data_IF_887983617970
#
_entry.id   IF_887983617970
#
_cell.length_a   1.000
_cell.length_b   1.000
_cell.length_c   1.000
_cell.angle_alpha   90.00
_cell.angle_beta   90.00
_cell.angle_gamma   90.00
#
_symmetry.space_group_name_H-M   'P 1'
#
loop_
_entity.id
_entity.type
_entity.pdbx_description
1 polymer ?
#
# COMPACT_ATOMS: atom_id res chain seq x y z
N UNK A 1 3.20 22.87 10.21
CA UNK A 1 2.25 21.93 10.01
C UNK A 1 3.59 20.37 9.74
N UNK A 2 4.13 20.20 11.03
CA UNK A 2 5.26 18.96 10.73
C UNK A 2 6.24 20.17 10.78
N UNK A 3 7.70 19.75 9.49
CA UNK A 3 8.68 20.92 9.33
C UNK A 3 7.68 22.17 8.36
N UNK A 4 6.95 22.04 8.35
CA UNK A 4 6.58 23.00 7.33
C UNK A 4 6.13 24.14 8.05
N UNK A 5 6.14 25.55 7.68
CA UNK A 5 5.97 26.95 8.01
C UNK A 5 5.21 27.76 6.85
N UNK A 6 3.49 26.97 6.89
CA UNK A 6 2.71 27.52 5.45
C UNK A 6 1.99 28.89 5.92
N UNK A 7 1.30 29.20 4.92
CA UNK A 7 0.23 30.44 5.46
C UNK A 7 -0.94 29.70 5.49
N UNK A 8 -1.20 30.64 6.89
CA UNK A 8 -2.87 30.63 7.22
C UNK A 8 -3.73 32.11 6.66
N UNK A 9 -4.78 31.95 6.03
CA UNK A 9 -5.72 32.49 5.68
C UNK A 9 -7.27 32.17 6.19
N UNK A 10 -7.55 33.62 7.20
CA UNK A 10 -8.73 33.66 7.63
C UNK A 10 -10.15 34.37 6.81
N UNK A 11 -11.00 33.46 6.56
CA UNK A 11 -11.98 34.63 5.96
C UNK A 11 -13.47 34.30 6.71
N UNK A 12 -13.90 35.54 7.12
CA UNK A 12 -15.37 35.29 8.09
C UNK A 12 -16.40 35.89 6.75
N UNK A 13 -17.14 34.87 6.52
CA UNK A 13 -18.21 34.94 5.74
C UNK A 13 -19.64 34.18 6.09
N UNK A 14 -20.33 33.78 7.00
CA UNK A 14 -21.08 32.74 7.42
C UNK A 14 -21.65 32.32 6.42
N UNK A 15 -21.78 30.72 5.83
CA UNK A 15 -22.09 29.60 5.56
C UNK A 15 -21.99 30.08 3.68
N UNK A 16 -20.86 30.85 3.76
CA UNK A 16 -19.67 30.72 2.53
C UNK A 16 -18.81 29.65 2.60
N UNK A 17 -19.05 28.89 1.38
CA UNK A 17 -17.74 27.92 1.08
C UNK A 17 -16.58 27.80 1.72
N UNK A 18 -15.93 29.18 1.51
CA UNK A 18 -14.59 29.47 1.68
C UNK A 18 -14.11 30.15 2.95
N UNK A 19 -15.21 29.73 4.19
CA UNK A 19 -15.32 30.76 5.84
C UNK A 19 -14.50 29.98 6.65
N UNK A 20 -13.84 30.39 7.38
CA UNK A 20 -12.89 30.17 8.15
C UNK A 20 -11.68 29.74 7.56
N UNK A 21 -10.80 28.78 8.49
CA UNK A 21 -9.40 28.81 8.57
C UNK A 21 -9.08 28.08 7.07
N UNK A 22 -7.92 28.78 5.96
CA UNK A 22 -7.55 28.01 4.65
C UNK A 22 -6.01 28.19 5.40
N UNK A 23 -5.43 26.51 5.04
CA UNK A 23 -4.33 26.65 4.78
C UNK A 23 -3.76 26.43 3.56
N UNK A 24 -3.09 27.26 2.98
CA UNK A 24 -2.04 27.63 1.53
C UNK A 24 -1.15 27.01 1.69
N UNK A 25 -1.45 25.88 0.33
CA UNK A 25 0.24 25.60 0.67
C UNK A 25 0.35 25.08 -1.33
N UNK A 26 2.08 25.41 -1.64
CA UNK A 26 2.54 25.21 -3.07
C UNK A 26 1.96 23.24 -3.22
N UNK A 27 1.54 23.38 -4.61
CA UNK A 27 1.08 22.21 -5.09
C UNK A 27 2.53 20.91 -4.67
N UNK A 28 3.48 20.79 -4.64
CA UNK A 28 4.37 20.28 -4.08
C UNK A 28 4.73 19.65 -2.87
N UNK A 29 3.47 20.66 -1.87
CA UNK A 29 3.75 20.52 -0.63
C UNK A 29 2.22 19.32 -0.45
N UNK A 30 1.57 19.15 -1.10
CA UNK A 30 0.35 18.67 -0.84
C UNK A 30 0.19 17.55 -0.29
N UNK A 31 1.23 16.82 -1.12
CA UNK A 31 1.58 15.22 0.01
C UNK A 31 1.84 15.18 1.06
N UNK A 32 2.42 15.85 1.56
CA UNK A 32 3.21 15.92 2.71
C UNK A 32 2.44 16.72 3.99
N UNK A 33 1.41 17.06 3.47
CA UNK A 33 0.47 17.82 4.75
C UNK A 33 -0.31 16.80 5.45
N UNK A 34 0.68 16.88 6.81
CA UNK A 34 0.28 16.35 7.97
C UNK A 34 -1.72 16.59 8.56
N UNK A 35 -2.34 15.33 7.84
CA UNK A 35 -4.04 15.36 8.22
C UNK A 35 -4.61 15.49 10.00
N UNK A 36 -3.33 14.64 10.43
CA UNK A 36 -4.40 14.52 11.96
C UNK A 36 -3.86 15.86 12.61
N UNK A 37 -2.47 16.41 12.07
CA UNK A 37 -2.34 17.59 12.74
C UNK A 37 -2.96 18.83 12.20
N UNK A 38 -3.69 18.82 11.01
CA UNK A 38 -4.93 19.72 10.14
C UNK A 38 -5.62 19.05 11.36
N UNK A 39 -6.12 18.61 11.66
CA UNK A 39 -7.85 18.01 12.26
C UNK A 39 -7.63 18.95 13.70
N UNK A 40 -6.92 19.31 14.46
CA UNK A 40 -6.66 19.90 15.48
C UNK A 40 -7.17 21.36 15.37
N UNK A 41 -6.94 21.98 13.62
CA UNK A 41 -7.24 23.13 13.71
C UNK A 41 -6.38 24.37 14.33
N UNK A 42 -6.55 25.74 14.28
CA UNK A 42 -5.95 26.46 14.70
C UNK A 42 -6.24 26.69 16.33
N UNK A 43 -5.09 27.08 17.42
CA UNK A 43 -5.30 27.49 18.74
C UNK A 43 -6.51 27.93 19.29
N UNK A 44 -7.26 28.87 18.23
CA UNK A 44 -8.27 29.87 18.44
C UNK A 44 -9.21 29.57 18.52
N UNK A 45 -9.58 28.55 17.39
CA UNK A 45 -10.94 27.72 17.21
C UNK A 45 -10.86 26.47 17.67
N UNK A 46 -9.30 25.36 18.28
CA UNK A 46 -9.64 24.25 19.11
C UNK A 46 -10.99 24.12 20.02
N UNK A 47 -11.06 24.98 20.76
CA UNK A 47 -11.96 24.66 21.57
C UNK A 47 -13.07 24.81 21.60
N UNK A 48 -13.72 25.62 20.28
CA UNK A 48 -15.17 25.64 20.31
C UNK A 48 -15.24 24.56 18.95
N UNK A 49 -14.58 24.24 18.18
CA UNK A 49 -14.77 22.67 17.69
C UNK A 49 -14.36 22.03 18.11
N UNK A 50 -13.87 21.38 19.65
CA UNK A 50 -14.56 20.03 20.60
C UNK A 50 -15.40 20.76 21.38
N UNK A 51 -15.89 21.61 21.44
CA UNK A 51 -17.51 22.15 22.19
C UNK A 51 -18.14 21.80 21.40
N UNK A 52 -18.22 21.87 20.02
CA UNK A 52 -18.97 21.56 19.01
C UNK A 52 -19.14 20.40 18.51
N UNK A 53 -18.12 19.30 18.39
CA UNK A 53 -18.03 17.88 18.53
C UNK A 53 -18.48 17.28 19.68
N UNK A 54 -18.62 17.74 21.39
CA UNK A 54 -19.21 17.13 21.89
C UNK A 54 -20.96 17.44 22.37
N UNK A 55 -21.44 18.31 21.69
CA UNK A 55 -22.66 18.94 21.88
C UNK A 55 -23.46 18.03 20.21
N UNK A 56 -22.59 17.77 19.06
CA UNK A 56 -23.01 16.84 18.32
C UNK A 56 -22.75 15.19 18.57
N UNK A 57 -22.80 14.74 19.65
CA UNK A 57 -22.32 13.40 20.06
C UNK A 57 -23.62 12.84 20.09
N UNK A 58 -24.31 11.66 19.80
CA UNK A 58 -25.55 10.83 20.34
C UNK A 58 -25.87 11.16 21.84
N UNK A 59 -27.11 11.36 21.64
CA UNK A 59 -28.18 11.84 22.98
C UNK A 59 -26.94 11.09 24.55
N UNK A 60 -27.00 9.48 24.12
CA UNK A 60 -26.75 8.43 25.01
C UNK A 60 -25.16 8.90 25.72
N UNK A 61 -24.01 9.24 24.48
CA UNK A 61 -23.09 9.80 25.04
C UNK A 61 -22.75 11.10 25.37
N UNK A 62 -23.21 12.10 24.88
CA UNK A 62 -23.33 13.62 25.11
C UNK A 62 -23.94 13.74 26.74
N UNK A 63 -24.50 12.89 27.34
CA UNK A 63 -25.28 13.38 28.69
C UNK A 63 -24.06 12.73 29.71
N UNK A 64 -23.06 12.55 29.20
CA UNK A 64 -21.70 12.21 29.95
C UNK A 64 -20.92 13.42 30.37
N UNK A 65 -20.83 14.13 29.23
CA UNK A 65 -20.21 15.59 28.86
C UNK A 65 -21.14 16.66 28.88
N UNK A 66 -21.79 17.00 30.38
CA UNK A 66 -22.53 17.99 30.67
C UNK A 66 -21.66 18.59 31.90
N UNK A 67 -21.86 19.69 31.79
CA UNK A 67 -21.64 21.16 30.56
C UNK A 67 -21.01 20.78 29.75
N UNK A 68 -21.01 20.58 28.23
CA UNK A 68 -20.47 20.70 27.27
C UNK A 68 -18.65 21.67 27.52
N UNK A 69 -19.21 23.08 27.56
CA UNK A 69 -17.67 24.18 27.87
C UNK A 69 -17.12 23.49 28.39
N UNK A 70 -16.93 22.96 29.51
CA UNK A 70 -15.93 22.73 30.61
C UNK A 70 -15.26 21.85 30.28
N UNK A 71 -15.96 20.37 29.75
CA UNK A 71 -15.00 19.18 29.09
C UNK A 71 -14.14 19.78 27.80
N UNK A 72 -14.58 20.48 27.56
CA UNK A 72 -13.72 21.06 25.82
C UNK A 72 -12.78 22.10 26.66
N UNK A 73 -12.85 22.66 27.49
CA UNK A 73 -12.08 23.59 28.14
C UNK A 73 -10.74 22.54 28.48
N UNK A 74 -10.98 21.30 29.19
CA UNK A 74 -10.06 20.29 30.02
C UNK A 74 -9.42 19.76 29.25
N UNK A 75 -10.49 19.34 27.74
CA UNK A 75 -9.50 18.69 27.10
C UNK A 75 -8.35 19.07 26.38
N UNK A 76 -8.79 20.24 25.90
CA UNK A 76 -7.45 21.50 24.94
C UNK A 76 -6.66 21.32 26.19
N UNK A 77 -6.30 21.15 27.19
CA UNK A 77 -5.05 21.29 27.84
C UNK A 77 -4.58 19.87 28.05
N UNK A 78 -5.01 19.04 27.70
CA UNK A 78 -4.70 18.06 27.75
C UNK A 78 -3.92 16.84 26.69
N UNK A 79 -4.46 17.39 25.26
CA UNK A 79 -4.50 16.90 23.99
C UNK A 79 -3.13 17.96 23.59
N UNK A 80 -2.98 17.22 22.26
CA UNK A 80 -1.21 17.65 21.64
C UNK A 80 -1.52 17.47 20.19
N UNK A 81 -1.29 18.36 19.48
CA UNK A 81 -0.98 18.23 18.20
C UNK A 81 -0.05 16.96 17.54
N UNK A 82 1.36 16.71 18.52
CA UNK A 82 2.50 15.82 18.26
C UNK A 82 1.78 14.33 18.82
N UNK A 83 0.04 14.51 19.13
CA UNK A 83 -0.25 13.16 19.69
C UNK A 83 -0.99 12.07 18.82
N UNK A 84 -0.81 12.80 17.45
CA UNK A 84 -1.94 12.20 16.26
C UNK A 84 -3.32 13.05 16.43
N UNK A 85 -4.26 12.63 15.50
CA UNK A 85 -5.44 12.77 15.27
C UNK A 85 -6.40 13.55 16.14
N UNK A 86 -7.00 14.67 16.06
CA UNK A 86 -7.58 15.27 17.26
C UNK A 86 -8.87 14.41 17.52
N UNK A 87 -9.68 13.45 17.06
CA UNK A 87 -10.97 12.62 17.53
C UNK A 87 -10.61 11.30 18.33
N UNK A 88 -9.64 10.52 17.98
CA UNK A 88 -8.96 9.31 18.69
C UNK A 88 -8.23 10.18 20.10
N UNK A 89 -7.54 11.33 20.28
CA UNK A 89 -7.21 11.85 21.69
C UNK A 89 -8.34 12.57 22.22
N UNK A 90 -9.62 12.94 22.01
CA UNK A 90 -10.95 13.62 22.05
C UNK A 90 -11.20 12.39 22.91
N UNK A 91 -11.76 11.30 22.03
CA UNK A 91 -12.55 10.38 22.68
C UNK A 91 -11.91 9.35 24.13
N UNK A 92 -10.48 9.36 23.80
CA UNK A 92 -9.88 8.64 24.71
C UNK A 92 -9.92 9.71 25.64
N UNK A 93 -9.37 10.95 26.04
CA UNK A 93 -9.25 12.34 26.64
C UNK A 93 -10.92 11.98 27.52
N UNK A 94 -12.12 12.04 26.77
CA UNK A 94 -12.97 12.36 27.42
C UNK A 94 -13.65 10.92 28.33
N UNK A 95 -13.17 9.57 27.72
CA UNK A 95 -13.44 8.16 28.59
C UNK A 95 -12.47 8.61 29.63
N UNK A 96 -11.07 8.74 29.95
CA UNK A 96 -10.31 9.05 31.41
C UNK A 96 -11.26 10.15 31.97
N UNK A 97 -12.29 10.90 31.38
CA UNK A 97 -12.84 12.16 32.60
C UNK A 97 -14.05 11.75 33.10
N UNK A 98 -14.67 10.51 32.16
CA UNK A 98 -16.12 10.33 32.59
C UNK A 98 -16.08 8.54 32.76
N UNK A 99 -14.98 7.82 33.01
CA UNK A 99 -15.39 6.48 32.88
C UNK A 99 -16.34 5.75 31.55
N UNK A 100 -16.76 6.81 30.83
CA UNK A 100 -17.71 6.02 29.67
C UNK A 100 -16.47 6.08 28.11
N UNK A 101 -17.00 4.89 27.15
CA UNK A 101 -16.10 4.89 26.50
C UNK A 101 -16.63 5.51 25.59
N UNK A 102 -16.00 6.45 24.26
CA UNK A 102 -17.02 7.12 23.26
C UNK A 102 -16.04 6.37 22.35
N UNK A 103 -16.99 5.82 21.09
CA UNK A 103 -16.57 5.35 20.40
C UNK A 103 -15.92 6.16 18.97
N UNK A 104 -14.78 6.33 18.14
CA UNK A 104 -14.59 7.66 16.83
C UNK A 104 -15.57 8.13 16.17
N UNK A 105 -16.23 7.22 15.69
CA UNK A 105 -17.46 7.08 14.71
C UNK A 105 -18.11 8.01 15.63
N UNK A 106 -18.44 7.92 16.61
CA UNK A 106 -19.15 8.77 17.01
C UNK A 106 -19.38 10.72 16.90
N UNK A 107 -18.02 10.69 16.43
CA UNK A 107 -17.58 12.15 16.35
C UNK A 107 -17.93 12.40 14.87
N UNK A 108 -18.82 13.04 14.44
CA UNK A 108 -18.92 13.61 12.98
C UNK A 108 -18.60 14.99 12.88
N UNK A 109 -17.42 14.96 12.07
CA UNK A 109 -16.95 16.24 12.08
C UNK A 109 -18.02 17.14 10.68
N UNK A 110 -18.31 16.45 9.79
CA UNK A 110 -19.29 17.12 8.67
C UNK A 110 -20.53 17.73 9.22
N UNK A 111 -20.92 17.32 10.15
CA UNK A 111 -22.13 18.00 11.16
C UNK A 111 -21.63 19.42 11.63
N UNK A 112 -20.45 19.68 11.95
CA UNK A 112 -19.50 21.01 12.29
C UNK A 112 -19.72 22.22 11.11
N UNK A 113 -19.98 23.60 11.64
CA UNK A 113 -19.75 24.70 10.74
C UNK A 113 -18.24 24.54 10.49
N UNK A 114 -18.95 25.58 9.05
CA UNK A 114 -17.66 25.27 8.04
C UNK A 114 -16.54 26.09 7.88
N UNK A 115 -16.66 27.05 9.35
CA UNK A 115 -15.54 27.40 10.16
C UNK A 115 -14.43 26.69 10.97
N UNK A 116 -15.44 25.98 11.72
CA UNK A 116 -14.93 25.19 12.39
C UNK A 116 -13.95 23.27 11.65
N UNK A 117 -13.78 23.62 10.84
CA UNK A 117 -13.47 22.71 9.27
C UNK A 117 -12.20 23.48 8.83
N UNK A 118 -11.02 22.68 8.91
CA UNK A 118 -9.25 23.24 7.83
C UNK A 118 -10.15 23.23 6.84
N UNK A 119 -9.41 24.05 5.78
CA UNK A 119 -10.09 23.91 4.14
C UNK A 119 -8.59 24.38 4.13
N UNK A 120 -8.22 23.42 2.77
CA UNK A 120 -6.41 23.65 1.84
C UNK A 120 -6.78 24.28 0.90
N UNK A 121 -6.10 24.71 0.18
CA UNK A 121 -6.14 25.19 -1.02
C UNK A 121 -4.84 25.26 -1.40
N UNK A 122 -4.84 24.90 -2.09
CA UNK A 122 -3.35 24.65 -3.60
C UNK A 122 -3.14 26.14 -4.50
N UNK A 123 -2.04 26.56 -4.12
CA UNK A 123 -1.69 27.61 -4.81
C UNK A 123 -0.44 27.96 -5.92
N UNK A 124 -0.50 27.96 -6.93
CA UNK A 124 0.21 28.77 -7.86
C UNK A 124 1.37 29.50 -7.50
N UNK A 125 2.09 29.63 -8.18
CA UNK A 125 3.49 30.71 -8.14
C UNK A 125 3.62 31.96 -8.28
N UNK A 126 2.09 32.10 -7.93
CA UNK A 126 1.89 33.81 -7.87
C UNK A 126 1.04 33.96 -6.79
N UNK A 127 0.87 32.98 -6.07
CA UNK A 127 -0.15 32.54 -5.05
C UNK A 127 -1.66 32.31 -5.24
N UNK A 128 -1.97 32.52 -6.34
CA UNK A 128 -3.35 32.51 -6.43
C UNK A 128 -4.22 30.48 -6.41
N UNK A 129 -5.13 30.57 -5.77
CA UNK A 129 -5.73 29.59 -5.37
C UNK A 129 -6.42 28.93 -6.79
N UNK A 130 -5.94 27.47 -6.83
CA UNK A 130 -6.07 26.91 -7.86
C UNK A 130 -7.31 26.04 -7.82
N UNK A 131 -7.21 25.20 -7.21
CA UNK A 131 -8.03 24.45 -6.14
C UNK A 131 -8.00 24.70 -4.73
N UNK A 132 -9.07 23.71 -4.25
CA UNK A 132 -9.27 24.22 -2.64
C UNK A 132 -10.37 22.99 -2.22
N UNK A 133 -10.04 22.51 -0.85
CA UNK A 133 -11.06 21.19 -0.79
C UNK A 133 -11.11 20.99 0.97
N UNK A 134 -11.98 20.89 1.56
CA UNK A 134 -12.05 20.42 3.37
C UNK A 134 -11.72 19.40 3.25
N UNK A 135 -11.83 18.30 2.34
CA UNK A 135 -10.65 17.37 2.72
C UNK A 135 -9.89 16.71 1.87
N UNK A 136 -9.09 16.85 2.75
CA UNK A 136 -7.55 16.53 2.14
C UNK A 136 -7.23 15.66 1.11
N UNK A 137 -7.91 14.16 1.59
CA UNK A 137 -7.35 12.93 0.94
C UNK A 137 -7.78 13.25 -0.35
N UNK A 138 -9.52 13.75 -0.35
CA UNK A 138 -10.01 14.26 -1.98
C UNK A 138 -9.24 15.12 -2.59
N UNK A 139 -8.53 16.05 -1.87
CA UNK A 139 -7.69 17.16 -2.85
C UNK A 139 -5.92 17.06 -2.95
N UNK A 140 -5.47 15.54 -2.44
CA UNK A 140 -4.56 14.85 -2.67
C UNK A 140 -5.00 13.87 -3.91
N UNK A 141 -5.85 13.39 -3.59
CA UNK A 141 -6.07 12.24 -5.06
C UNK A 141 -6.36 13.31 -6.53
N UNK A 142 -6.94 14.08 -6.51
CA UNK A 142 -7.23 14.98 -7.84
C UNK A 142 -5.90 15.58 -8.22
N UNK A 143 -5.33 16.15 -6.91
CA UNK A 143 -3.83 16.63 -7.98
C UNK A 143 -2.48 15.78 -7.82
N UNK A 144 -2.64 14.36 -7.20
CA UNK A 144 -1.43 13.52 -6.92
C UNK A 144 -0.34 13.16 -8.04
N UNK A 145 -0.34 13.17 -8.79
CA UNK A 145 0.20 13.17 -10.45
C UNK A 145 0.94 14.51 -10.43
N UNK A 146 0.35 15.58 -10.44
CA UNK A 146 0.70 17.37 -10.14
C UNK A 146 1.75 17.55 -9.15
N UNK A 147 1.50 16.89 -8.23
CA UNK A 147 2.17 17.37 -7.03
C UNK A 147 3.28 16.63 -6.98
N UNK A 148 3.25 15.17 -7.62
CA UNK A 148 4.28 14.46 -7.14
C UNK A 148 5.60 15.24 -8.62
N UNK A 149 4.76 15.56 -9.78
CA UNK A 149 5.55 16.24 -10.44
C UNK A 149 6.59 17.38 -9.96
N UNK A 150 5.26 18.12 -9.19
CA UNK A 150 5.93 19.81 -8.88
C UNK A 150 6.86 19.47 -7.58
N UNK A 151 6.93 18.38 -6.63
CA UNK A 151 7.91 17.84 -6.07
C UNK A 151 9.42 17.80 -6.58
N UNK A 152 9.05 16.43 -7.25
CA UNK A 152 10.35 16.60 -8.43
C UNK A 152 11.55 17.61 -9.08
N UNK A 153 10.45 18.60 -9.48
CA UNK A 153 11.20 19.31 -10.32
C UNK A 153 11.74 20.47 -8.99
N UNK A 154 10.90 20.64 -8.25
CA UNK A 154 11.49 21.55 -6.97
C UNK A 154 12.28 21.00 -6.18
N UNK A 155 12.64 19.47 -6.03
CA UNK A 155 13.93 19.11 -5.43
C UNK A 155 15.05 18.15 -6.02
N UNK A 156 15.09 18.43 -7.35
CA UNK A 156 16.26 18.74 -8.26
C UNK A 156 17.39 18.75 -7.48
N UNK A 157 18.44 17.75 -6.60
CA UNK A 157 19.09 18.19 -5.86
C UNK A 157 20.67 17.15 -6.31
N UNK A 158 21.80 18.01 -5.78
CA UNK A 158 22.94 17.03 -5.99
C UNK A 158 23.45 15.83 -6.32
N UNK A 159 22.24 15.09 -4.79
CA UNK A 159 22.30 13.46 -4.40
C UNK A 159 21.56 12.51 -5.62
N UNK A 160 20.55 13.11 -6.54
CA UNK A 160 20.47 12.73 -7.75
C UNK A 160 21.19 12.44 -8.61
N UNK A 161 21.69 10.96 -8.97
CA UNK A 161 22.81 10.27 -9.96
C UNK A 161 21.89 9.21 -10.51
N UNK A 162 22.15 9.08 -12.21
CA UNK A 162 21.78 8.11 -13.07
C UNK A 162 22.29 6.74 -13.61
N UNK A 163 23.32 6.90 -12.97
CA UNK A 163 24.72 6.18 -13.81
C UNK A 163 25.12 5.16 -12.62
N UNK A 164 24.49 5.00 -11.41
CA UNK A 164 25.31 4.33 -10.54
C UNK A 164 25.54 2.26 -10.94
N UNK A 165 26.50 1.57 -10.98
CA UNK A 165 26.45 0.43 -10.92
C UNK A 165 27.37 -0.25 -9.55
N UNK A 166 27.55 0.14 -8.79
CA UNK A 166 28.08 -0.01 -7.66
C UNK A 166 27.81 1.51 -6.71
N UNK A 167 28.26 0.93 -5.03
CA UNK A 167 28.07 2.15 -4.23
C UNK A 167 29.04 3.52 -4.16
N UNK A 168 29.02 4.37 -4.55
CA UNK A 168 29.94 5.57 -4.87
C UNK A 168 29.43 7.24 -4.48
N UNK A 169 28.17 6.87 -3.51
CA UNK A 169 27.25 8.26 -3.45
C UNK A 169 27.55 8.22 -1.98
N UNK A 170 28.51 7.83 -0.83
CA UNK A 170 28.81 8.33 0.44
C UNK A 170 27.81 7.51 1.30
N UNK A 171 27.46 8.22 2.16
CA UNK A 171 26.30 8.21 3.17
C UNK A 171 25.00 8.74 2.09
N UNK A 172 23.97 7.58 2.06
CA UNK A 172 22.68 8.06 1.82
C UNK A 172 21.30 8.46 2.71
N UNK A 173 20.99 9.96 3.28
CA UNK A 173 20.67 10.15 4.54
C UNK A 173 18.97 9.53 3.98
N UNK A 174 18.59 9.45 5.42
CA UNK A 174 17.16 8.72 5.22
C UNK A 174 15.58 9.88 5.12
N UNK A 175 16.38 10.83 5.52
CA UNK A 175 15.31 12.50 4.84
C UNK A 175 16.38 13.50 5.04
N UNK A 176 16.08 14.34 3.76
CA UNK A 176 16.45 15.87 3.31
C UNK A 176 15.44 16.99 3.76
N UNK A 177 15.97 18.09 3.96
CA UNK A 177 14.60 19.06 4.38
C UNK A 177 15.35 19.96 2.84
N UNK A 178 14.94 20.17 2.22
CA UNK A 178 14.98 21.28 0.96
C UNK A 178 13.62 22.60 1.04
N UNK A 179 14.45 23.50 1.48
CA UNK A 179 13.88 24.87 1.40
C UNK A 179 13.71 25.38 0.23
N UNK A 180 12.61 25.47 -0.69
CA UNK A 180 12.02 26.18 -1.80
C UNK A 180 10.97 27.10 -1.19
N UNK A 181 11.00 28.25 -1.95
CA UNK A 181 10.53 29.48 -1.84
C UNK A 181 9.79 30.00 -0.05
N UNK A 182 10.01 29.44 0.62
CA UNK A 182 10.05 29.71 1.76
C UNK A 182 8.86 28.22 2.65
N UNK A 183 9.09 27.35 1.53
CA UNK A 183 8.60 26.60 2.04
C UNK A 183 9.12 24.91 2.55
N UNK A 184 9.81 24.27 3.15
CA UNK A 184 10.36 23.74 3.75
C UNK A 184 9.85 22.41 3.25
N UNK A 185 10.37 21.34 2.15
CA UNK A 185 9.97 20.12 1.88
C UNK A 185 10.59 18.91 1.90
N UNK A 186 10.20 17.56 2.84
CA UNK A 186 10.82 16.62 3.46
C UNK A 186 10.95 15.78 2.04
N UNK A 187 12.05 15.45 2.16
CA UNK A 187 12.52 14.54 0.64
C UNK A 187 12.96 13.37 1.28
N UNK A 188 12.75 12.15 0.78
CA UNK A 188 13.22 10.64 0.89
C UNK A 188 13.86 10.26 -0.23
N UNK A 189 15.91 10.26 0.40
CA UNK A 189 16.02 9.88 -1.34
C UNK A 189 16.20 8.35 -0.89
N UNK A 190 15.77 7.49 -1.97
CA UNK A 190 15.81 5.97 -2.67
C UNK A 190 16.89 5.30 -3.73
N UNK A 191 16.62 4.57 -3.78
CA UNK A 191 17.33 3.88 -5.04
C UNK A 191 16.66 3.37 -5.89
N UNK A 192 16.76 3.77 -7.43
CA UNK A 192 15.44 2.60 -8.15
C UNK A 192 16.41 2.16 -9.23
N UNK A 193 15.97 1.05 -9.18
CA UNK A 193 16.29 0.16 -10.43
C UNK A 193 15.95 0.39 -11.89
N UNK A 194 17.12 0.42 -12.48
CA UNK A 194 16.96 1.01 -14.17
C UNK A 194 17.89 -0.05 -15.29
N UNK A 195 17.64 -1.68 -14.56
CA UNK A 195 18.55 -2.30 -15.51
C UNK A 195 19.91 -2.82 -15.50
N UNK A 196 20.42 -2.09 -15.94
CA UNK A 196 22.30 -2.33 -16.05
C UNK A 196 22.38 -1.27 -15.09
N UNK A 197 22.21 -0.28 -14.49
CA UNK A 197 22.17 0.65 -13.28
C UNK A 197 21.48 0.90 -12.41
N UNK A 198 21.84 1.93 -11.50
CA UNK A 198 20.51 2.45 -10.65
C UNK A 198 20.76 3.65 -10.26
N UNK A 199 19.95 4.71 -10.19
CA UNK A 199 18.95 6.18 -9.62
C UNK A 199 18.87 6.38 -8.77
N UNK A 200 19.54 7.57 -7.88
CA UNK A 200 19.20 8.13 -7.05
C UNK A 200 18.16 9.02 -7.49
N UNK A 201 16.73 8.80 -6.21
CA UNK A 201 15.59 9.49 -6.58
C UNK A 201 15.09 10.50 -5.35
N UNK A 202 14.53 11.33 -5.55
CA UNK A 202 13.85 12.42 -3.88
C UNK A 202 12.18 12.14 -4.49
N UNK A 203 11.68 11.66 -2.96
CA UNK A 203 10.41 11.20 -3.34
C UNK A 203 9.81 11.71 -2.10
N UNK A 204 8.59 11.95 -2.35
CA UNK A 204 7.52 12.89 -1.40
C UNK A 204 6.78 12.12 -0.09
N UNK A 205 7.39 11.28 -0.21
CA UNK A 205 7.09 9.87 0.83
C UNK A 205 7.89 8.85 1.08
N UNK A 206 8.25 8.35 2.64
CA UNK A 206 8.81 7.67 3.03
C UNK A 206 8.63 5.91 2.30
N UNK A 207 7.10 6.18 2.26
CA UNK A 207 6.25 4.73 1.67
C UNK A 207 6.85 4.24 0.04
N UNK A 208 6.75 5.61 -0.75
CA UNK A 208 7.07 5.25 -1.78
C UNK A 208 8.99 5.19 -2.18
N UNK A 209 9.39 5.65 -1.16
CA UNK A 209 11.50 5.59 -0.95
C UNK A 209 11.19 4.33 -0.63
N UNK A 210 10.69 3.59 0.28
CA UNK A 210 10.99 2.01 0.75
C UNK A 210 10.56 1.51 -0.33
N UNK A 211 9.51 1.68 -1.22
CA UNK A 211 8.90 0.64 -2.23
C UNK A 211 10.48 0.66 -3.54
N UNK A 212 11.18 1.54 -3.71
CA UNK A 212 11.74 2.46 -4.77
C UNK A 212 12.69 1.93 -4.38
N UNK A 213 13.60 1.70 -3.52
CA UNK A 213 14.76 1.50 -2.60
C UNK A 213 15.14 0.23 -2.70
N UNK A 214 13.97 -0.84 -1.87
CA UNK A 214 14.05 -1.94 -2.25
C UNK A 214 14.16 -2.45 -3.65
N UNK A 215 13.84 -2.27 -4.61
CA UNK A 215 14.53 -2.38 -6.40
C UNK A 215 15.87 -1.78 -6.38
N UNK A 216 16.11 -0.78 -6.34
CA UNK A 216 17.19 -0.32 -6.21
C UNK A 216 18.83 -1.09 -5.75
N UNK A 217 18.39 -1.11 -4.37
CA UNK A 217 19.24 -2.31 -3.59
C UNK A 217 19.34 -3.48 -3.93
N UNK A 218 18.22 -4.05 -4.62
CA UNK A 218 18.34 -5.55 -4.69
C UNK A 218 19.39 -5.10 -6.09
N UNK A 219 19.25 -4.24 -6.93
CA UNK A 219 19.36 -3.93 -8.48
C UNK A 219 21.41 -3.95 -7.72
N UNK A 220 21.76 -2.93 -6.99
CA UNK A 220 23.10 -3.07 -6.93
C UNK A 220 23.40 -3.78 -6.50
N UNK A 221 22.75 -4.96 -5.78
CA UNK A 221 23.75 -6.37 -4.90
C UNK A 221 23.64 -7.50 -6.10
N UNK A 222 22.78 -6.98 -7.43
CA UNK A 222 23.02 -8.63 -8.44
C UNK A 222 24.17 -7.83 -9.33
N UNK A 223 24.56 -6.44 -9.18
CA UNK A 223 25.52 -5.84 -9.70
C UNK A 223 26.60 -6.17 -9.07
N UNK A 224 26.85 -6.36 -7.84
CA UNK A 224 28.00 -6.17 -6.83
C UNK A 224 28.52 -8.49 -7.24
N UNK A 225 27.41 -9.17 -7.57
CA UNK A 225 27.70 -10.16 -7.59
C UNK A 225 27.45 -11.40 -9.27
N UNK A 226 28.14 -10.67 -10.14
CA UNK A 226 27.68 -10.72 -11.44
C UNK A 226 28.71 -12.65 -11.56
N UNK A 227 28.98 -12.99 -10.81
CA UNK A 227 29.78 -14.95 -11.24
C UNK A 227 28.70 -15.48 -10.44
N UNK A 228 27.72 -14.99 -9.48
CA UNK A 228 26.46 -15.64 -8.57
C UNK A 228 25.78 -15.60 -9.69
N UNK A 229 25.10 -14.35 -10.25
CA UNK A 229 23.94 -14.37 -10.91
C UNK A 229 24.79 -14.86 -12.13
N UNK A 230 25.61 -15.22 -12.96
CA UNK A 230 25.87 -16.04 -14.05
C UNK A 230 25.64 -17.33 -13.87
N UNK A 231 25.99 -17.97 -12.85
CA UNK A 231 25.95 -19.15 -12.40
C UNK A 231 24.60 -19.66 -11.89
N UNK A 232 23.75 -18.92 -11.48
CA UNK A 232 22.34 -19.14 -10.83
C UNK A 232 21.96 -19.22 -12.77
N UNK A 233 22.06 -18.16 -13.24
CA UNK A 233 20.86 -17.91 -14.40
C UNK A 233 21.66 -19.31 -14.90
N UNK A 234 22.46 -20.21 -15.57
CA UNK A 234 22.53 -21.06 -15.80
C UNK A 234 22.28 -21.89 -15.80
N UNK A 235 21.95 -22.52 -14.08
CA UNK A 235 21.69 -23.33 -12.89
C UNK A 235 20.04 -23.40 -13.30
N UNK A 236 19.68 -22.11 -13.55
CA UNK A 236 17.93 -21.71 -13.57
C UNK A 236 17.72 -22.59 -14.78
N UNK A 237 18.36 -22.35 -16.31
CA UNK A 237 18.10 -22.62 -18.03
C UNK A 237 18.55 -24.27 -17.48
N UNK A 238 19.21 -24.58 -17.08
CA UNK A 238 19.23 -26.35 -17.41
C UNK A 238 18.35 -27.18 -16.50
N UNK A 239 17.56 -26.22 -15.49
CA UNK A 239 16.32 -26.45 -14.60
C UNK A 239 15.15 -26.86 -15.09
N UNK A 240 15.08 -28.30 -16.27
CA UNK A 240 13.92 -28.45 -16.61
C UNK A 240 12.58 -28.34 -15.99
N UNK A 241 12.99 -28.65 -14.81
CA UNK A 241 11.82 -28.70 -13.87
C UNK A 241 10.43 -27.86 -13.86
N UNK A 242 11.43 -26.65 -14.38
CA UNK A 242 10.81 -25.33 -14.30
C UNK A 242 10.10 -24.73 -15.57
N UNK A 243 10.36 -25.95 -16.88
CA UNK A 243 10.03 -25.58 -18.07
C UNK A 243 8.65 -24.92 -18.47
N UNK A 244 7.65 -25.62 -17.40
CA UNK A 244 6.80 -26.12 -17.89
C UNK A 244 6.10 -24.01 -17.26
N UNK A 245 6.62 -23.98 -15.62
CA UNK A 245 6.05 -23.01 -15.38
C UNK A 245 7.06 -21.37 -16.34
N UNK A 246 7.87 -21.60 -16.67
CA UNK A 246 8.11 -20.32 -17.95
C UNK A 246 7.81 -20.07 -18.78
N UNK A 247 6.77 -21.46 -19.54
CA UNK A 247 6.03 -21.14 -20.61
C UNK A 247 4.63 -20.50 -20.10
N UNK A 248 3.88 -21.25 -18.78
CA UNK A 248 3.06 -20.32 -17.84
C UNK A 248 3.03 -18.97 -18.00
N UNK A 249 4.08 -18.76 -17.32
CA UNK A 249 4.15 -17.18 -16.75
C UNK A 249 4.37 -16.50 -18.35
N UNK A 250 5.24 -16.82 -19.31
CA UNK A 250 5.30 -16.29 -20.56
C UNK A 250 3.56 -16.02 -21.30
N UNK A 251 3.07 -16.74 -20.68
CA UNK A 251 1.64 -16.77 -21.45
C UNK A 251 0.29 -15.70 -21.05
N UNK A 252 1.01 -15.57 -19.68
CA UNK A 252 0.16 -14.60 -18.95
C UNK A 252 -0.47 -12.77 -19.10
N UNK A 253 -1.47 -12.49 -19.48
CA UNK A 253 -1.65 -11.23 -19.48
C UNK A 253 -1.59 -10.15 -18.92
N UNK A 254 -1.13 -9.02 -18.75
CA UNK A 254 -0.49 -8.02 -17.91
C UNK A 254 -2.20 -7.54 -17.13
N UNK A 255 -3.02 -8.15 -16.23
CA UNK A 255 -4.21 -7.68 -16.20
C UNK A 255 -4.11 -7.06 -14.49
N UNK A 256 -2.92 -6.81 -13.97
CA UNK A 256 -2.80 -5.65 -13.18
C UNK A 256 -1.86 -4.74 -13.44
N UNK A 257 -2.22 -3.76 -12.64
CA UNK A 257 -1.42 -2.42 -12.68
C UNK A 257 0.06 -2.92 -12.10
N UNK A 258 0.80 -2.83 -12.51
CA UNK A 258 2.38 -2.60 -11.35
C UNK A 258 2.56 -1.69 -10.76
N UNK A 259 3.07 -1.22 -9.81
CA UNK A 259 3.61 -0.17 -9.28
C UNK A 259 4.58 0.63 -10.23
N UNK A 260 5.28 1.80 -9.59
CA UNK A 260 5.61 2.48 -11.04
C UNK A 260 7.53 2.14 -10.45
N UNK A 261 7.83 1.74 -8.96
CA UNK A 261 8.96 0.86 -8.78
C UNK A 261 8.75 -0.37 -9.19
N UNK A 262 9.99 -0.97 -9.27
CA UNK A 262 9.76 -2.01 -9.33
C UNK A 262 11.30 -2.96 -10.09
N UNK A 263 11.72 -4.02 -10.39
CA UNK A 263 12.80 -4.79 -10.87
C UNK A 263 12.87 -4.37 -12.46
N UNK A 264 13.62 -3.72 -13.22
CA UNK A 264 13.28 -3.94 -14.63
C UNK A 264 13.99 -5.21 -15.22
N UNK A 265 13.01 -6.11 -15.71
CA UNK A 265 13.46 -7.29 -16.37
C UNK A 265 13.77 -7.20 -17.85
N UNK A 266 14.51 -8.49 -18.03
CA UNK A 266 14.28 -8.78 -19.55
C UNK A 266 13.25 -8.60 -20.24
N UNK A 267 13.37 -8.25 -21.51
CA UNK A 267 11.81 -8.17 -22.69
C UNK A 267 11.40 -9.67 -23.06
N UNK A 268 12.52 -10.71 -22.86
CA UNK A 268 12.37 -12.37 -23.39
C UNK A 268 11.58 -12.87 -21.73
N UNK A 269 10.54 -13.42 -21.78
CA UNK A 269 9.54 -13.57 -20.30
C UNK A 269 10.36 -14.94 -19.88
N UNK A 270 10.63 -15.50 -20.37
CA UNK A 270 10.97 -16.54 -19.57
C UNK A 270 12.34 -16.58 -19.09
N UNK A 271 13.14 -15.76 -19.86
CA UNK A 271 14.35 -14.74 -19.24
C UNK A 271 14.22 -13.83 -17.76
N UNK A 272 12.88 -13.64 -18.24
CA UNK A 272 12.50 -12.60 -17.20
C UNK A 272 11.95 -13.14 -15.98
N UNK A 273 11.75 -14.82 -15.85
CA UNK A 273 11.25 -15.69 -14.72
C UNK A 273 12.57 -15.84 -14.03
N UNK A 274 13.41 -16.25 -14.78
CA UNK A 274 14.73 -16.84 -14.07
C UNK A 274 14.95 -15.64 -13.24
N UNK A 275 15.62 -14.30 -13.97
CA UNK A 275 15.91 -13.22 -13.30
C UNK A 275 15.35 -12.38 -12.14
N UNK A 276 13.80 -12.68 -12.04
CA UNK A 276 13.06 -12.20 -11.27
C UNK A 276 12.80 -13.49 -9.66
N UNK A 277 13.14 -14.71 -10.24
CA UNK A 277 13.16 -15.45 -9.04
C UNK A 277 14.71 -15.42 -8.56
N UNK A 278 15.61 -14.93 -9.15
CA UNK A 278 17.08 -14.77 -8.15
C UNK A 278 17.04 -13.49 -7.67
N UNK A 279 16.45 -12.25 -7.97
CA UNK A 279 16.07 -10.72 -7.33
C UNK A 279 15.35 -10.87 -6.49
N UNK A 280 14.01 -11.70 -6.22
CA UNK A 280 13.30 -11.96 -5.24
C UNK A 280 14.49 -12.58 -4.09
N UNK A 281 15.17 -13.82 -4.56
CA UNK A 281 15.85 -14.49 -3.56
C UNK A 281 17.19 -13.69 -2.72
N UNK A 282 17.14 -12.26 -3.71
CA UNK A 282 18.32 -11.63 -3.15
C UNK A 282 17.61 -10.99 -1.95
N UNK A 283 16.51 -10.50 -2.35
CA UNK A 283 15.57 -9.39 -1.85
C UNK A 283 15.42 -10.05 -0.54
N UNK A 284 14.98 -11.13 -0.40
CA UNK A 284 14.20 -12.19 0.72
C UNK A 284 15.74 -11.67 1.59
N UNK A 285 16.69 -12.52 1.32
CA UNK A 285 17.69 -12.43 2.03
C UNK A 285 18.72 -11.49 2.48
N UNK A 286 18.64 -10.33 1.98
CA UNK A 286 19.69 -9.06 2.06
C UNK A 286 18.86 -8.06 1.53
N UNK A 287 17.84 -7.81 1.78
CA UNK A 287 16.87 -6.43 1.88
C UNK A 287 15.57 -6.55 2.81
N UNK A 288 14.68 -8.13 2.33
CA UNK A 288 13.17 -7.98 3.40
C UNK A 288 13.49 -7.78 4.59
N UNK A 289 12.99 -7.30 5.75
CA UNK A 289 13.31 -6.95 7.27
C UNK A 289 14.00 -7.02 7.57
N UNK A 290 15.34 -6.49 6.67
CA UNK A 290 17.19 -5.89 7.04
C UNK A 290 16.45 -4.73 7.07
N UNK A 291 17.32 -4.01 8.43
CA UNK A 291 18.17 -2.61 7.92
C UNK A 291 18.41 -2.41 6.71
N UNK A 292 17.97 -0.70 6.59
CA UNK A 292 18.09 -0.35 4.94
C UNK A 292 19.53 -0.35 4.80
N UNK A 293 19.75 -0.33 3.33
CA UNK A 293 21.11 -0.37 2.61
C UNK A 293 21.65 1.29 3.10
N UNK A 294 22.21 2.38 3.56
CA UNK A 294 22.35 3.74 3.39
C UNK A 294 23.79 3.58 3.20
N UNK A 295 24.82 2.79 3.66
CA UNK A 295 26.29 3.00 2.99
C UNK A 295 26.64 2.13 2.46
N UNK A 296 28.32 2.29 2.09
CA UNK A 296 28.65 0.99 1.41
C UNK A 296 29.21 -0.15 2.12
N UNK A 297 29.54 -0.10 4.03
CA UNK A 297 29.71 -0.75 4.30
C UNK A 297 28.28 -1.92 4.63
N UNK A 298 27.24 -1.48 4.83
CA UNK A 298 26.28 -2.22 4.81
C UNK A 298 25.84 -2.83 3.67
N UNK A 299 26.18 -2.38 2.56
CA UNK A 299 26.27 -3.13 1.25
C UNK A 299 27.25 -3.97 0.79
N UNK A 300 28.17 -4.23 1.23
CA UNK A 300 30.15 -5.11 1.62
C UNK A 300 28.90 -6.09 2.32
N UNK A 301 28.55 -6.10 3.51
CA UNK A 301 28.08 -6.84 3.82
C UNK A 301 26.93 -7.88 4.03
N UNK A 302 25.99 -7.13 3.14
CA UNK A 302 24.97 -7.85 2.48
C UNK A 302 25.42 -8.86 1.20
N UNK A 303 26.57 -8.15 0.46
CA UNK A 303 27.54 -8.98 -0.71
C UNK A 303 28.13 -10.40 -0.41
N UNK A 304 28.84 -10.39 0.98
CA UNK A 304 29.19 -11.11 1.66
C UNK A 304 27.96 -12.21 1.99
N UNK A 305 27.21 -11.83 2.60
CA UNK A 305 25.89 -12.64 2.99
C UNK A 305 25.79 -13.59 1.89
N UNK A 306 25.49 -12.74 0.70
CA UNK A 306 24.86 -13.69 -0.91
C UNK A 306 25.39 -14.52 -1.28
N UNK A 307 26.77 -14.04 -0.90
CA UNK A 307 28.33 -15.06 -1.77
C UNK A 307 28.17 -16.20 -0.86
N UNK A 308 27.64 -16.56 0.44
CA UNK A 308 27.57 -17.70 1.01
C UNK A 308 26.06 -18.71 1.07
N UNK A 309 24.89 -18.05 0.31
CA UNK A 309 23.78 -18.17 1.17
C UNK A 309 23.21 -18.30 -0.18
N UNK A 310 23.08 -17.29 -1.15
CA UNK A 310 22.22 -17.10 -2.37
C UNK A 310 21.86 -18.23 -3.25
N UNK A 311 23.13 -19.36 -3.15
CA UNK A 311 22.56 -20.43 -4.10
C UNK A 311 20.91 -21.50 -3.52
N UNK A 312 21.63 -21.62 -2.13
CA UNK A 312 20.35 -22.36 -1.49
C UNK A 312 19.34 -21.66 -1.67
N UNK A 313 19.41 -20.64 -1.29
CA UNK A 313 18.03 -19.40 -1.37
C UNK A 313 17.17 -19.86 -3.13
N UNK A 314 17.99 -19.62 -3.29
CA UNK A 314 17.27 -19.78 -5.18
C UNK A 314 17.14 -20.99 -5.25
N UNK A 315 17.68 -22.47 -4.89
CA UNK A 315 17.39 -23.61 -4.99
C UNK A 315 15.95 -23.80 -4.64
N UNK A 316 16.02 -23.01 -3.05
CA UNK A 316 14.84 -23.67 -2.52
C UNK A 316 13.13 -22.78 -3.36
N UNK A 317 13.32 -21.68 -3.00
CA UNK A 317 12.74 -20.85 -3.97
C UNK A 317 11.98 -21.06 -5.19
N UNK A 318 12.87 -21.67 -5.98
CA UNK A 318 13.10 -22.55 -7.27
C UNK A 318 12.01 -23.67 -7.03
N UNK A 319 12.12 -24.65 -5.96
CA UNK A 319 11.78 -25.66 -5.83
C UNK A 319 9.95 -25.71 -5.41
N UNK A 320 9.98 -24.35 -4.38
CA UNK A 320 8.39 -23.50 -4.29
C UNK A 320 7.54 -23.21 -5.19
N UNK A 321 8.83 -22.86 -6.47
CA UNK A 321 7.77 -22.07 -7.41
C UNK A 321 7.74 -23.08 -8.48
N UNK A 322 7.99 -24.00 -8.88
CA UNK A 322 7.89 -25.39 -9.33
C UNK A 322 6.38 -25.97 -8.42
N UNK A 323 6.62 -26.64 -7.44
CA UNK A 323 5.42 -26.35 -6.58
C UNK A 323 3.95 -25.70 -7.11
N UNK A 324 4.07 -24.54 -6.60
CA UNK A 324 2.90 -23.98 -6.92
C UNK A 324 2.52 -23.55 -8.44
N UNK A 325 3.37 -24.16 -9.46
CA UNK A 325 3.32 -23.83 -10.98
C UNK A 325 2.37 -24.96 -11.47
N UNK A 326 2.99 -25.95 -10.93
CA UNK A 326 2.23 -27.34 -11.38
C UNK A 326 1.12 -27.86 -10.53
N UNK A 327 0.85 -27.18 -9.34
CA UNK A 327 -0.78 -27.43 -8.76
C UNK A 327 -1.19 -26.34 -9.99
N UNK A 328 -1.62 -25.15 -10.06
CA UNK A 328 -1.78 -24.25 -10.73
C UNK A 328 -1.91 -24.57 -12.15
N UNK A 329 -1.12 -24.73 -12.77
CA UNK A 329 -1.26 -26.04 -14.16
C UNK A 329 -2.46 -26.92 -14.43
N UNK A 330 -1.94 -27.67 -13.16
CA UNK A 330 -3.10 -29.00 -13.16
C UNK A 330 -4.67 -28.41 -12.90
N UNK A 331 -5.13 -27.78 -12.18
CA UNK A 331 -6.16 -26.95 -11.56
C UNK A 331 -7.12 -26.06 -13.05
N UNK A 332 -6.02 -25.35 -13.78
CA UNK A 332 -6.28 -24.92 -14.85
C UNK A 332 -6.96 -25.73 -15.96
N UNK A 333 -5.89 -26.56 -16.34
CA UNK A 333 -6.25 -27.82 -17.09
C UNK A 333 -7.38 -28.28 -17.03
N UNK A 334 -8.21 -28.57 -15.44
CA UNK A 334 -9.38 -29.07 -15.35
C UNK A 334 -9.96 -28.00 -14.98
N UNK A 335 -10.54 -26.78 -15.18
CA UNK A 335 -11.11 -25.54 -15.21
C UNK A 335 -11.69 -25.46 -16.76
N UNK A 336 -10.39 -25.68 -17.49
CA UNK A 336 -10.92 -25.29 -19.57
C UNK A 336 -11.33 -26.80 -19.66
N UNK A 337 -10.94 -27.97 -19.40
CA UNK A 337 -11.98 -29.51 -19.64
C UNK A 337 -13.29 -29.58 -19.30
N UNK A 338 -13.42 -30.52 -19.68
CA UNK A 338 -15.37 -31.15 -19.82
C UNK A 338 -15.57 -30.69 -18.10
N UNK A 339 -16.46 -29.91 -18.05
CA UNK A 339 -17.10 -29.67 -16.50
C UNK A 339 -18.51 -29.97 -16.47
N UNK A 340 -19.22 -30.62 -15.29
CA UNK A 340 -20.68 -30.77 -15.22
C UNK A 340 -20.94 -29.39 -15.24
N UNK A 341 -22.36 -29.08 -15.52
CA UNK A 341 -22.77 -27.61 -15.18
C UNK A 341 -23.10 -26.84 -14.31
N UNK A 342 -23.33 -28.17 -13.32
CA UNK A 342 -23.37 -27.45 -11.80
C UNK A 342 -22.11 -27.13 -11.21
N UNK A 343 -20.97 -27.36 -12.01
CA UNK A 343 -19.70 -26.69 -11.74
C UNK A 343 -19.13 -25.38 -12.44
N UNK A 344 -19.54 -25.35 -13.61
CA UNK A 344 -19.30 -24.38 -14.48
C UNK A 344 -19.55 -22.84 -13.91
N UNK A 345 -20.35 -22.45 -12.92
CA UNK A 345 -19.93 -21.16 -12.55
C UNK A 345 -18.74 -20.94 -11.10
N UNK A 346 -18.57 -21.61 -10.20
CA UNK A 346 -17.14 -21.66 -9.78
C UNK A 346 -16.03 -22.23 -10.24
N UNK A 347 -15.95 -22.65 -11.75
CA UNK A 347 -14.93 -22.83 -12.15
C UNK A 347 -14.27 -21.55 -12.75
N UNK A 348 -15.33 -20.76 -13.54
CA UNK A 348 -14.95 -19.39 -13.98
C UNK A 348 -15.13 -18.66 -13.17
N UNK A 349 -15.54 -18.44 -11.94
CA UNK A 349 -15.20 -18.01 -10.59
C UNK A 349 -13.45 -18.32 -10.00
N UNK A 350 -13.13 -19.46 -10.24
CA UNK A 350 -11.63 -19.99 -10.03
C UNK A 350 -10.67 -19.57 -10.73
N UNK A 351 -11.22 -19.11 -12.03
CA UNK A 351 -10.61 -18.92 -12.99
C UNK A 351 -10.32 -17.22 -13.24
N UNK A 352 -10.94 -16.60 -12.59
CA UNK A 352 -10.94 -15.27 -12.42
C UNK A 352 -9.93 -15.02 -10.92
N UNK A 353 -10.29 -15.46 -9.63
CA UNK A 353 -9.28 -15.93 -8.68
C UNK A 353 -7.82 -16.18 -9.19
N UNK A 354 -7.44 -16.82 -9.88
CA UNK A 354 -6.04 -16.99 -10.36
C UNK A 354 -5.68 -16.24 -11.44
N UNK A 355 -6.07 -15.47 -12.26
CA UNK A 355 -6.31 -14.12 -13.32
C UNK A 355 -5.49 -13.39 -12.26
N UNK A 356 -6.44 -12.85 -11.09
CA UNK A 356 -5.18 -12.20 -10.15
C UNK A 356 -4.51 -12.07 -9.13
N UNK A 357 -3.65 -13.35 -9.17
CA UNK A 357 -2.94 -13.86 -8.23
C UNK A 357 -1.92 -14.50 -8.68
N UNK A 358 -2.04 -14.68 -10.55
CA UNK A 358 -0.87 -14.90 -11.01
C UNK A 358 -0.94 -14.40 -12.54
N UNK A 359 0.08 -13.11 -12.50
CA UNK A 359 0.36 -12.46 -13.33
C UNK A 359 1.85 -12.18 -13.71
N UNK A 360 2.42 -11.46 -14.59
CA UNK A 360 3.60 -11.30 -15.50
C UNK A 360 3.98 -10.21 -14.17
N UNK A 361 5.34 -10.58 -13.30
CA UNK A 361 5.85 -9.91 -11.72
C UNK A 361 5.53 -10.61 -10.41
N UNK A 362 4.72 -11.53 -10.75
CA UNK A 362 4.50 -12.06 -9.18
C UNK A 362 5.02 -11.99 -8.69
N UNK A 363 6.04 -12.80 -9.48
CA UNK A 363 7.40 -13.24 -8.06
C UNK A 363 8.11 -12.10 -7.53
N UNK A 364 8.03 -11.38 -8.13
CA UNK A 364 8.73 -9.70 -7.37
C UNK A 364 7.57 -9.38 -6.35
N UNK A 365 6.97 -8.99 -6.96
CA UNK A 365 5.01 -8.37 -6.58
C UNK A 365 4.33 -9.20 -5.26
N UNK A 366 4.17 -10.68 -4.94
CA UNK A 366 3.75 -11.01 -4.16
C UNK A 366 4.53 -10.86 -2.95
N UNK A 367 4.29 -10.70 -1.44
CA UNK A 367 4.88 -11.01 -0.43
C UNK A 367 4.98 -12.01 -0.39
N UNK A 368 6.45 -12.62 1.27
CA UNK A 368 6.68 -13.62 1.20
C UNK A 368 5.67 -14.78 2.39
N UNK A 369 4.81 -13.58 2.96
CA UNK A 369 4.05 -14.74 3.37
C UNK A 369 2.87 -14.92 2.58
N UNK A 370 2.30 -14.26 1.73
CA UNK A 370 1.38 -14.45 0.70
C UNK A 370 1.60 -16.04 -0.08
N UNK A 371 2.97 -15.85 -0.40
CA UNK A 371 3.51 -16.58 -1.36
C UNK A 371 3.74 -18.00 -0.73
N UNK A 372 3.84 -17.98 0.34
CA UNK A 372 3.52 -19.41 1.06
C UNK A 372 2.16 -19.82 1.19
N UNK A 373 1.36 -19.06 0.79
CA UNK A 373 -0.29 -19.83 0.76
C UNK A 373 -0.98 -19.80 -0.19
N UNK A 374 -0.37 -19.51 -1.21
CA UNK A 374 -0.77 -20.19 -2.58
C UNK A 374 -1.04 -21.44 -3.10
N UNK A 375 -0.40 -22.79 -2.44
CA UNK A 375 -0.75 -24.01 -2.72
C UNK A 375 -2.12 -24.30 -1.86
N UNK A 376 -2.22 -23.59 -0.39
CA UNK A 376 -3.55 -23.79 0.42
C UNK A 376 -4.81 -22.99 -0.44
N UNK A 377 -4.42 -22.08 -1.03
CA UNK A 377 -5.52 -21.23 -1.85
C UNK A 377 -5.91 -22.34 -2.96
N UNK A 378 -4.71 -22.81 -3.80
CA UNK A 378 -5.36 -23.76 -5.30
C UNK A 378 -5.80 -25.50 -4.45
N UNK A 379 -5.65 -25.88 -3.65
CA UNK A 379 -6.09 -26.96 -2.68
C UNK A 379 -7.17 -26.55 -2.09
N UNK A 380 -7.74 -25.42 -1.75
CA UNK A 380 -8.89 -24.94 -1.40
C UNK A 380 -9.68 -24.88 -2.54
N UNK A 381 -9.44 -24.22 -3.74
CA UNK A 381 -9.97 -24.46 -4.83
C UNK A 381 -10.21 -25.57 -5.36
N UNK A 382 -9.87 -27.20 -5.59
CA UNK A 382 -9.98 -28.13 -5.93
C UNK A 382 -11.08 -28.95 -5.23
N UNK A 383 -10.78 -28.73 -3.55
CA UNK A 383 -11.60 -28.99 -2.84
C UNK A 383 -12.57 -28.73 -2.81
N UNK A 384 -13.18 -27.33 -3.26
CA UNK A 384 -14.33 -26.65 -3.79
C UNK A 384 -14.96 -27.78 -4.76
N UNK A 385 -14.19 -27.60 -6.02
CA UNK A 385 -15.42 -28.26 -6.87
C UNK A 385 -15.15 -29.53 -6.60
N UNK A 386 -14.88 -30.79 -6.08
CA UNK A 386 -15.03 -32.22 -5.70
C UNK A 386 -15.63 -32.08 -5.14
N UNK A 387 -16.79 -31.01 -4.52
CA UNK A 387 -17.47 -30.63 -2.78
C UNK A 387 -18.40 -30.44 -3.83
N UNK A 388 -18.69 -29.63 -5.11
CA UNK A 388 -19.69 -29.13 -5.84
C UNK A 388 -20.49 -30.23 -6.80
N UNK A 389 -20.02 -30.94 -6.84
CA UNK A 389 -20.39 -32.76 -7.65
C UNK A 389 -21.40 -33.32 -6.72
N UNK A 390 -21.44 -33.03 -5.39
CA UNK A 390 -22.12 -33.35 -4.31
C UNK A 390 -23.81 -32.90 -3.63
N UNK A 391 -22.83 -31.74 -3.52
CA UNK A 391 -23.81 -30.49 -3.28
C UNK A 391 -23.71 -29.10 -3.73
N UNK A 392 -24.17 -29.17 -4.98
CA UNK A 392 -24.31 -27.85 -5.79
C UNK A 392 -25.32 -26.70 -5.00
N UNK A 393 -26.50 -27.03 -4.54
CA UNK A 393 -27.05 -25.67 -4.13
C UNK A 393 -26.66 -25.28 -3.19
N UNK A 394 -25.48 -26.35 -1.82
CA UNK A 394 -24.96 -25.52 -1.05
C UNK A 394 -23.64 -24.58 -1.61
N UNK A 395 -22.66 -24.37 -2.66
CA UNK A 395 -22.19 -23.83 -3.29
C UNK A 395 -22.51 -22.54 -3.66
N UNK A 396 -24.03 -23.11 -4.23
CA UNK A 396 -24.84 -21.78 -4.76
C UNK A 396 -24.76 -20.59 -3.92
N UNK A 397 -25.76 -21.39 -2.43
CA UNK A 397 -26.14 -19.98 -1.61
C UNK A 397 -24.88 -19.81 -1.19
N UNK A 398 -23.87 -20.43 -0.81
CA UNK A 398 -22.36 -19.45 -0.55
C UNK A 398 -22.02 -18.30 -1.71
N UNK A 399 -22.28 -18.68 -2.97
CA UNK A 399 -21.77 -18.17 -4.34
C UNK A 399 -22.42 -16.43 -4.25
N UNK A 400 -23.32 -16.87 -3.58
CA UNK A 400 -24.57 -16.17 -3.61
C UNK A 400 -24.05 -14.50 -2.54
N UNK A 401 -23.72 -15.14 -1.61
CA UNK A 401 -23.13 -14.00 -0.32
C UNK A 401 -22.16 -13.92 -0.59
N UNK A 402 -21.01 -14.48 -1.39
CA UNK A 402 -19.62 -13.68 -1.74
C UNK A 402 -19.24 -13.51 -2.58
N UNK A 403 -20.15 -13.65 -4.14
CA UNK A 403 -19.59 -13.17 -5.27
C UNK A 403 -19.87 -11.56 -5.39
N UNK A 404 -21.16 -10.67 -4.59
CA UNK A 404 -21.08 -9.00 -4.53
C UNK A 404 -19.47 -8.61 -4.08
N UNK A 405 -19.70 -8.65 -3.08
CA UNK A 405 -18.17 -8.12 -1.80
C UNK A 405 -16.58 -8.63 -3.11
N UNK A 406 -16.64 -10.07 -3.54
CA UNK A 406 -15.24 -10.19 -4.47
C UNK A 406 -15.35 -9.40 -5.55
N UNK A 407 -16.10 -9.20 -6.20
CA UNK A 407 -16.70 -8.39 -7.98
C UNK A 407 -16.15 -7.09 -7.14
N UNK A 408 -16.63 -6.24 -6.25
CA UNK A 408 -15.82 -4.99 -5.75
C UNK A 408 -14.41 -4.70 -5.90
N UNK A 409 -13.97 -6.26 -4.73
CA UNK A 409 -12.56 -5.89 -4.66
C UNK A 409 -11.73 -6.12 -5.66
N UNK A 410 -12.32 -7.08 -6.46
CA UNK A 410 -11.14 -7.47 -8.04
C UNK A 410 -11.14 -6.25 -9.16
N UNK A 411 -12.46 -5.70 -8.84
CA UNK A 411 -12.68 -4.47 -9.84
C UNK A 411 -11.28 -3.13 -9.57
N UNK A 412 -11.67 -2.91 -7.82
CA UNK A 412 -10.33 -2.13 -7.11
C UNK A 412 -9.07 -2.41 -7.67
N UNK A 413 -8.87 -4.23 -7.20
CA UNK A 413 -7.32 -4.30 -7.68
C UNK A 413 -7.07 -3.83 -8.74
N UNK A 414 -7.61 -4.17 -10.12
CA UNK A 414 -7.85 -4.02 -11.58
C UNK A 414 -7.58 -2.55 -11.92
N UNK A 415 -8.55 -1.75 -11.06
CA UNK A 415 -8.31 -0.27 -11.43
C UNK A 415 -7.46 0.52 -10.43
N UNK A 416 -6.15 -0.44 -9.85
CA UNK A 416 -5.44 0.40 -9.54
C UNK A 416 -4.49 0.92 -10.19
N UNK A 417 -3.56 2.56 -9.51
CA UNK A 417 -2.89 3.14 -9.77
C UNK A 417 -1.62 2.57 -9.39
N UNK A 418 -0.51 3.37 -10.26
CA UNK A 418 1.16 2.69 -10.08
C UNK A 418 1.53 3.17 -8.89
N UNK A 419 0.56 3.79 -7.60
CA UNK A 419 1.35 3.90 -6.36
C UNK A 419 1.75 3.03 -5.74
N UNK A 420 2.80 2.77 -4.99
CA UNK A 420 3.68 1.37 -4.39
C UNK A 420 2.70 1.54 -3.17
N UNK A 421 2.44 1.97 -2.52
CA UNK A 421 1.28 2.57 -1.01
C UNK A 421 -0.15 1.47 -1.27
N UNK A 422 -0.44 2.20 -2.48
CA UNK A 422 -1.92 1.54 -3.16
C UNK A 422 -1.77 0.12 -3.37
N UNK A 423 -0.99 -0.07 -4.09
CA UNK A 423 -0.14 -1.44 -4.07
C UNK A 423 -0.14 -2.38 -3.01
N UNK A 424 0.90 -2.55 -2.13
CA UNK A 424 0.71 -2.83 -1.00
C UNK A 424 -0.49 -3.34 -0.19
N UNK A 425 -1.47 -2.25 -0.19
CA UNK A 425 -2.80 -2.21 0.47
C UNK A 425 -3.61 -3.37 -0.32
N UNK A 426 -3.75 -2.86 -1.63
CA UNK A 426 -4.57 -3.71 -2.34
C UNK A 426 -4.11 -5.39 -1.89
N UNK A 427 -2.47 -5.38 -2.40
CA UNK A 427 -2.33 -6.97 -1.94
C UNK A 427 -2.53 -7.34 -0.59
N UNK A 428 -2.75 -6.56 0.20
CA UNK A 428 -3.54 -7.19 1.92
C UNK A 428 -5.03 -7.04 1.33
N UNK A 429 -5.12 -6.27 0.92
CA UNK A 429 -7.07 -6.91 0.49
C UNK A 429 -7.39 -8.07 -0.34
N UNK A 430 -6.38 -8.26 -1.25
CA UNK A 430 -6.50 -9.67 -1.96
C UNK A 430 -6.02 -11.04 -0.55
N UNK A 431 -5.14 -10.64 -0.06
CA UNK A 431 -5.04 -11.66 0.73
C UNK A 431 -5.99 -11.95 1.62
N UNK A 432 -6.43 -11.39 2.41
CA UNK A 432 -7.93 -11.27 3.26
C UNK A 432 -9.44 -11.79 2.64
N UNK A 433 -9.58 -11.18 1.40
CA UNK A 433 -10.01 -12.16 -0.18
C UNK A 433 -10.08 -13.28 0.29
N UNK A 434 -8.93 -13.71 -0.11
CA UNK A 434 -8.43 -15.07 -0.36
C UNK A 434 -8.76 -16.05 0.83
N UNK A 435 -8.34 -15.59 1.96
CA UNK A 435 -8.54 -16.06 3.16
C UNK A 435 -9.88 -16.65 3.46
N UNK A 436 -10.80 -15.54 3.71
CA UNK A 436 -12.58 -15.55 3.52
C UNK A 436 -13.01 -16.74 2.88
N UNK A 437 -12.28 -16.15 1.32
CA UNK A 437 -12.49 -17.44 0.47
C UNK A 437 -12.51 -18.64 1.00
N UNK A 438 -11.39 -19.29 1.32
CA UNK A 438 -10.97 -20.69 2.10
C UNK A 438 -12.36 -20.49 3.35
N UNK A 439 -12.34 -19.87 3.92
CA UNK A 439 -13.21 -20.09 5.19
C UNK A 439 -14.62 -20.29 4.52
N UNK A 440 -15.02 -20.04 3.43
CA UNK A 440 -16.23 -20.09 2.54
C UNK A 440 -16.41 -21.38 2.27
N UNK A 441 -15.70 -21.74 1.66
CA UNK A 441 -15.62 -22.82 0.10
C UNK A 441 -15.21 -24.15 0.75
N UNK A 442 -14.23 -24.16 1.80
CA UNK A 442 -12.68 -25.22 2.24
C UNK A 442 -12.55 -24.71 4.06
N UNK A 443 -13.61 -25.04 4.22
CA UNK A 443 -13.42 -24.12 6.08
C UNK A 443 -12.66 -25.32 6.97
N UNK A 444 -12.40 -26.30 6.27
CA UNK A 444 -11.06 -27.86 6.88
C UNK A 444 -9.61 -27.22 6.68
N UNK A 445 -9.09 -26.18 5.75
CA UNK A 445 -8.17 -25.38 5.34
C UNK A 445 -7.95 -24.03 6.22
N UNK A 446 -9.29 -23.44 6.37
CA UNK A 446 -9.51 -21.99 6.94
C UNK A 446 -8.22 -21.71 8.04
N UNK A 447 -7.89 -20.54 8.25
CA UNK A 447 -7.74 -20.14 9.85
C UNK A 447 -8.21 -19.96 10.57
N UNK A 448 -8.21 -20.00 12.14
CA UNK A 448 -8.80 -19.42 13.32
C UNK A 448 -9.37 -17.88 13.02
N UNK A 449 -8.63 -17.30 12.40
CA UNK A 449 -8.44 -16.41 12.33
C UNK A 449 -9.04 -15.39 10.86
N UNK A 450 -9.94 -15.99 10.12
CA UNK A 450 -9.65 -15.48 8.86
C UNK A 450 -10.84 -14.48 9.08
N UNK A 451 -10.34 -13.53 8.02
CA UNK A 451 -11.56 -11.94 7.69
C UNK A 451 -12.81 -12.61 7.83
N UNK A 452 -13.88 -11.72 8.30
CA UNK A 452 -15.20 -11.67 8.08
C UNK A 452 -15.25 -10.72 6.66
N UNK A 453 -16.51 -10.81 5.82
CA UNK A 453 -17.05 -10.04 5.14
C UNK A 453 -17.39 -8.74 5.64
N UNK A 454 -17.50 -8.31 6.48
CA UNK A 454 -18.00 -7.27 7.50
C UNK A 454 -16.39 -6.32 7.23
N UNK A 455 -14.74 -7.10 7.85
CA UNK A 455 -13.46 -6.58 7.85
C UNK A 455 -13.13 -5.90 6.69
N UNK A 456 -13.63 -7.07 5.21
CA UNK A 456 -12.98 -6.70 4.46
C UNK A 456 -14.03 -5.92 3.62
N UNK A 457 -15.47 -5.29 3.86
CA UNK A 457 -15.60 -4.31 2.95
C UNK A 457 -15.56 -3.17 4.07
N UNK A 458 -15.18 -2.86 5.61
CA UNK A 458 -14.62 -2.04 6.29
C UNK A 458 -13.25 -1.44 5.70
N UNK A 459 -12.26 -2.82 5.18
CA UNK A 459 -10.53 -2.46 4.08
C UNK A 459 -11.22 -1.82 2.64
N UNK A 460 -11.98 -2.60 2.46
CA UNK A 460 -12.29 -1.58 1.08
C UNK A 460 -12.78 -0.32 0.81
N UNK A 461 -13.80 0.18 2.08
CA UNK A 461 -14.07 1.31 1.98
C UNK A 461 -13.25 2.50 2.59
N UNK A 462 -12.09 2.21 3.18
CA UNK A 462 -10.75 2.64 3.84
C UNK A 462 -10.37 3.19 2.30
N UNK A 463 -9.72 2.35 1.38
CA UNK A 463 -9.27 2.43 -0.02
C UNK A 463 -10.05 3.20 -0.56
N UNK A 464 -11.09 3.37 -0.61
CA UNK A 464 -12.22 4.42 -1.49
C UNK A 464 -12.31 5.47 -1.09
N UNK A 465 -12.09 6.02 0.15
CA UNK A 465 -11.45 7.21 0.95
C UNK A 465 -10.60 7.84 0.66
N UNK A 466 -9.58 7.41 0.29
CA UNK A 466 -8.44 7.48 -0.53
C UNK A 466 -7.63 7.56 -2.02
#
# INVERSE_FOLDING_TARGET
MGAFSLPLSYHFAPGSADDGVTLRLPLAALTQIDADRASHLIPGLRREKIEALIRGLPKADRRHCVPAPEFAAAVVERIGMEKGALIPQLAEQLQRMTGHKFAPESFDERKLATHLRMRFAVVNTAGEIMDADRDLAVLVARHQAAAEQAFTERTRHRLERDDLTDWSLGDLPEELIVDEQGAALTAYPALVDRGERVRVVLLDSLARAAGAHRSGVTRLLLLALPEQVRHLTQYLKQERSLDAARLQYAQWSVNRPLPEFGLVLPSRRDTAFDAELIARAVAQLAVDGQPRVRDAVTLAARVLLLKSALDEVVRQLASQTRQVFTQHQTLRGKLKGRLPLSQIEAAREIAEQFDALFYPGMLWHTPAPLFAQLPRYLTAAEKRLEKIDRHPERDRMLRVQFMPLAAQVMARIQSSSKDPAQFAQLSLLQEQLEEWRVSTFAQELARKAAPSAKEIEQALKALAGT
#
